data_IF_603959183462
#
_entry.id   IF_603959183462
#
_cell.length_a   1.000
_cell.length_b   1.000
_cell.length_c   1.000
_cell.angle_alpha   90.00
_cell.angle_beta   90.00
_cell.angle_gamma   90.00
#
_symmetry.space_group_name_H-M   'P 1'
#
loop_
_entity.id
_entity.type
_entity.pdbx_description
1 polymer ?
#
# COMPACT_ATOMS: atom_id res chain seq x y z
N UNK A 1 24.89 58.36 39.61
CA UNK A 1 25.06 57.15 38.51
C UNK A 1 24.36 56.16 38.97
N UNK A 2 23.57 55.94 37.63
CA UNK A 2 22.52 54.83 37.39
C UNK A 2 22.80 53.97 36.00
N UNK A 3 23.13 52.77 36.46
CA UNK A 3 23.91 51.87 35.48
C UNK A 3 22.41 51.32 34.90
N UNK A 4 21.87 51.25 33.96
CA UNK A 4 20.86 50.87 33.44
C UNK A 4 21.46 49.09 32.75
N UNK A 5 20.91 48.19 33.48
CA UNK A 5 21.29 46.93 33.19
C UNK A 5 20.52 46.89 31.95
N UNK A 6 20.66 46.81 30.31
CA UNK A 6 19.76 45.92 30.31
C UNK A 6 19.75 44.43 29.36
N UNK A 7 19.01 43.62 30.46
CA UNK A 7 18.55 42.36 30.02
C UNK A 7 18.23 41.91 28.62
N UNK A 8 18.78 41.62 27.95
CA UNK A 8 18.50 40.88 26.44
C UNK A 8 17.63 39.70 26.66
N UNK A 9 16.44 39.68 26.43
CA UNK A 9 15.59 38.49 26.38
C UNK A 9 15.90 37.77 25.07
N UNK A 10 16.87 36.63 25.08
CA UNK A 10 16.84 36.04 23.81
C UNK A 10 15.34 35.06 23.60
N UNK A 11 14.62 35.64 22.50
CA UNK A 11 13.47 34.47 21.92
C UNK A 11 13.77 33.90 21.41
N UNK A 12 14.06 32.69 22.40
CA UNK A 12 14.15 31.26 21.05
C UNK A 12 12.98 30.58 20.36
N UNK A 13 12.96 31.69 19.19
CA UNK A 13 11.48 30.62 18.38
C UNK A 13 12.03 29.14 18.33
N UNK A 14 11.71 28.36 18.68
CA UNK A 14 11.45 26.88 18.41
C UNK A 14 10.35 26.67 17.34
N UNK A 15 10.95 26.45 16.19
CA UNK A 15 10.50 25.88 14.46
C UNK A 15 10.11 24.54 15.21
N UNK A 16 8.99 24.13 15.56
CA UNK A 16 8.24 23.13 15.76
C UNK A 16 8.12 22.42 13.84
N UNK A 17 8.72 21.70 13.14
CA UNK A 17 8.60 21.26 12.13
C UNK A 17 7.95 20.61 12.50
N UNK A 18 6.49 20.84 11.68
CA UNK A 18 5.47 19.63 11.19
C UNK A 18 5.85 18.45 9.94
N UNK A 19 6.32 17.61 10.76
CA UNK A 19 6.67 16.24 9.90
C UNK A 19 5.08 16.43 9.35
N UNK A 20 5.13 16.52 7.66
CA UNK A 20 3.92 15.80 6.91
C UNK A 20 3.59 14.26 7.27
N UNK A 21 2.33 13.94 7.89
CA UNK A 21 2.17 12.45 7.96
C UNK A 21 2.44 12.09 6.51
N UNK A 22 3.51 10.58 6.49
CA UNK A 22 3.48 9.65 5.96
C UNK A 22 2.05 9.38 5.12
N UNK A 23 1.91 9.54 3.77
CA UNK A 23 0.65 9.08 2.97
C UNK A 23 0.39 7.75 3.80
N UNK A 24 -1.08 7.54 4.42
CA UNK A 24 -1.21 5.70 4.17
C UNK A 24 -1.65 5.48 2.98
N UNK A 25 -1.91 3.94 3.02
CA UNK A 25 -2.45 3.40 1.61
C UNK A 25 -3.62 3.75 1.63
N UNK A 26 -4.14 3.76 0.45
CA UNK A 26 -5.58 4.50 0.02
C UNK A 26 -6.52 3.05 -0.72
N UNK A 27 -7.62 2.30 0.66
CA UNK A 27 -7.88 1.17 -0.13
C UNK A 27 -9.07 1.86 -1.41
N UNK A 28 -9.70 2.70 -1.37
CA UNK A 28 -10.68 3.38 -2.87
C UNK A 28 -9.64 3.17 -3.87
N UNK A 29 -8.44 4.22 -3.55
CA UNK A 29 -7.59 3.88 -4.93
C UNK A 29 -7.18 2.46 -4.97
N UNK A 30 -6.63 1.38 -4.49
CA UNK A 30 -6.84 0.37 -4.43
C UNK A 30 -7.78 -0.52 -5.07
N UNK A 31 -9.04 0.00 -5.15
CA UNK A 31 -10.35 -0.76 -5.46
C UNK A 31 -10.16 -0.15 -7.00
N UNK A 32 -9.94 0.74 -7.15
CA UNK A 32 -10.15 1.60 -8.50
C UNK A 32 -9.19 0.87 -9.90
N UNK A 33 -7.66 0.87 -8.97
CA UNK A 33 -6.69 -0.16 -9.56
C UNK A 33 -6.85 -1.23 -9.61
N UNK A 34 -7.32 -2.00 -9.03
CA UNK A 34 -7.79 -3.69 -8.70
C UNK A 34 -8.55 -3.93 -10.14
N UNK A 35 -9.77 -3.26 -10.21
CA UNK A 35 -10.67 -3.08 -11.10
C UNK A 35 -9.99 -2.74 -12.32
N UNK A 36 -8.70 -1.82 -12.92
CA UNK A 36 -8.31 -1.83 -13.68
C UNK A 36 -7.55 -3.10 -14.19
N UNK A 37 -6.47 -3.78 -13.61
CA UNK A 37 -5.48 -4.47 -13.60
C UNK A 37 -5.62 -5.90 -13.05
N UNK A 38 -6.27 -5.85 -12.14
CA UNK A 38 -6.32 -7.27 -11.20
C UNK A 38 -7.44 -8.01 -11.47
N UNK A 39 -8.63 -7.54 -11.55
CA UNK A 39 -10.36 -8.11 -11.55
C UNK A 39 -9.89 -9.30 -12.35
N UNK A 40 -9.67 -9.47 -13.83
CA UNK A 40 -9.99 -10.38 -14.75
C UNK A 40 -9.68 -11.98 -14.32
N UNK A 41 -8.62 -11.83 -13.63
CA UNK A 41 -7.87 -13.02 -13.20
C UNK A 41 -8.04 -13.41 -11.41
N UNK A 42 -8.18 -12.15 -10.84
CA UNK A 42 -8.47 -12.38 -9.26
C UNK A 42 -9.60 -12.43 -8.80
N UNK A 43 -10.86 -11.64 -9.52
CA UNK A 43 -11.67 -10.93 -9.24
C UNK A 43 -11.52 -10.14 -8.63
N UNK A 44 -12.84 -8.89 -8.44
CA UNK A 44 -12.87 -7.80 -7.95
C UNK A 44 -12.75 -7.54 -6.17
N UNK A 45 -13.00 -8.98 -5.45
CA UNK A 45 -12.80 -9.07 -4.14
C UNK A 45 -11.78 -10.08 -4.10
N UNK A 46 -11.24 -10.40 -4.62
CA UNK A 46 -10.09 -11.25 -4.50
C UNK A 46 -10.18 -12.64 -4.96
N UNK A 47 -11.39 -13.07 -4.53
CA UNK A 47 -11.82 -13.94 -4.70
C UNK A 47 -11.79 -15.34 -5.76
N UNK A 48 -11.14 -15.35 -6.82
CA UNK A 48 -10.65 -15.58 -7.77
C UNK A 48 -11.93 -16.52 -8.37
N UNK A 49 -12.44 -16.66 -9.93
CA UNK A 49 -13.01 -17.33 -10.13
C UNK A 49 -12.75 -18.53 -10.34
N UNK A 50 -11.71 -18.52 -10.82
CA UNK A 50 -10.70 -20.09 -10.96
C UNK A 50 -9.56 -20.13 -10.15
N UNK A 51 -9.34 -21.97 -9.98
CA UNK A 51 -8.31 -22.40 -9.33
C UNK A 51 -7.07 -21.98 -10.04
N UNK A 52 -6.95 -21.39 -11.24
CA UNK A 52 -5.74 -21.19 -11.53
C UNK A 52 -5.14 -19.92 -11.58
N UNK A 53 -5.54 -18.81 -10.65
CA UNK A 53 -5.34 -17.95 -10.36
C UNK A 53 -5.29 -18.02 -8.48
N UNK A 54 -4.24 -17.36 -8.03
CA UNK A 54 -4.56 -17.41 -6.58
C UNK A 54 -5.51 -16.76 -5.52
N UNK A 55 -6.27 -16.68 -4.77
CA UNK A 55 -6.84 -15.94 -3.62
C UNK A 55 -6.18 -14.79 -3.29
N UNK A 56 -6.66 -13.45 -3.09
CA UNK A 56 -6.15 -12.43 -2.50
C UNK A 56 -6.87 -11.55 -1.32
N UNK A 57 -8.18 -12.17 -1.93
CA UNK A 57 -9.19 -11.52 -0.62
C UNK A 57 -8.80 -12.02 1.14
N UNK A 58 -8.61 -10.95 1.81
CA UNK A 58 -8.58 -11.58 3.20
C UNK A 58 -6.95 -11.66 3.57
N UNK A 59 -5.90 -11.51 2.18
CA UNK A 59 -4.99 -11.51 2.93
C UNK A 59 -4.05 -10.75 3.93
N UNK A 60 -2.75 -10.82 4.35
CA UNK A 60 -2.56 -9.61 5.08
C UNK A 60 -1.64 -8.79 3.70
N UNK A 61 -1.95 -7.60 4.57
CA UNK A 61 -1.33 -6.17 3.60
C UNK A 61 0.23 -6.26 3.46
N UNK A 62 0.93 -6.35 4.18
CA UNK A 62 2.56 -6.65 4.26
C UNK A 62 3.12 -8.08 3.34
N UNK A 63 2.03 -8.99 2.98
CA UNK A 63 2.03 -9.83 2.14
C UNK A 63 2.12 -9.76 0.81
N UNK A 64 1.06 -8.83 0.55
CA UNK A 64 0.63 -8.83 -0.65
C UNK A 64 1.75 -7.44 -1.14
N UNK A 65 1.79 -6.60 -0.50
CA UNK A 65 2.63 -5.95 -1.16
C UNK A 65 4.27 -6.19 -1.60
N UNK A 66 4.65 -6.97 -0.74
CA UNK A 66 5.60 -7.87 -0.57
C UNK A 66 6.12 -8.53 -2.24
N UNK A 67 4.50 -9.33 -2.31
CA UNK A 67 4.31 -10.24 -3.06
C UNK A 67 4.41 -9.52 -4.71
N UNK A 68 3.94 -8.23 -4.54
CA UNK A 68 3.86 -7.47 -6.11
C UNK A 68 5.42 -6.89 -6.19
N UNK A 69 5.65 -6.11 -5.02
CA UNK A 69 7.41 -5.81 -5.23
C UNK A 69 8.56 -6.43 -5.43
N UNK A 70 7.95 -7.96 -4.94
CA UNK A 70 9.01 -9.17 -5.53
C UNK A 70 8.65 -9.28 -7.24
N UNK A 71 7.15 -9.60 -7.40
CA UNK A 71 6.92 -9.63 -8.83
C UNK A 71 7.85 -8.73 -9.91
N UNK A 72 7.30 -7.48 -9.50
CA UNK A 72 7.93 -6.44 -10.11
C UNK A 72 9.64 -6.06 -10.65
N UNK A 73 10.01 -6.28 -9.42
CA UNK A 73 11.70 -6.52 -9.25
C UNK A 73 12.53 -8.08 -10.17
N UNK A 74 11.70 -9.13 -9.89
CA UNK A 74 11.58 -10.43 -10.91
C UNK A 74 12.30 -11.38 -9.49
N UNK A 75 12.06 -10.89 -8.40
CA UNK A 75 12.79 -11.40 -7.29
C UNK A 75 12.06 -12.88 -6.68
N UNK A 76 10.58 -12.98 -7.59
CA UNK A 76 9.81 -13.93 -7.30
C UNK A 76 9.37 -13.89 -9.14
N UNK A 77 9.30 -15.07 -9.54
CA UNK A 77 9.64 -15.53 -10.95
C UNK A 77 8.03 -16.17 -11.32
N UNK A 78 7.07 -14.69 -12.54
CA UNK A 78 6.37 -15.14 -12.70
C UNK A 78 5.90 -14.34 -14.03
N UNK A 79 5.68 -14.59 -15.12
CA UNK A 79 5.73 -13.80 -16.23
C UNK A 79 4.28 -13.07 -16.43
N UNK A 80 3.58 -13.79 -16.12
CA UNK A 80 2.09 -12.61 -16.09
C UNK A 80 1.95 -11.67 -14.97
N UNK A 81 2.41 -11.92 -13.83
CA UNK A 81 2.94 -11.19 -12.71
C UNK A 81 3.35 -10.13 -13.15
N UNK A 82 4.87 -10.53 -13.50
CA UNK A 82 5.97 -9.90 -13.88
C UNK A 82 4.92 -8.42 -14.89
N UNK A 83 4.46 -8.93 -15.52
CA UNK A 83 4.17 -8.00 -16.57
C UNK A 83 2.65 -7.00 -15.97
N UNK A 84 2.65 -7.38 -15.13
CA UNK A 84 1.24 -6.47 -14.68
C UNK A 84 1.99 -6.06 -13.82
N UNK A 85 2.88 -6.23 -12.81
CA UNK A 85 3.27 -5.85 -11.44
C UNK A 85 4.30 -4.61 -11.67
N UNK A 86 4.72 -4.45 -13.19
CA UNK A 86 5.77 -4.13 -13.60
C UNK A 86 5.09 -2.52 -13.99
N UNK A 87 4.07 -2.59 -13.96
CA UNK A 87 3.59 -1.15 -14.28
C UNK A 87 2.74 -0.17 -13.10
N UNK A 88 3.07 -0.69 -12.32
CA UNK A 88 2.47 -0.51 -11.02
C UNK A 88 3.58 0.56 -10.19
N UNK A 89 3.21 1.36 -9.70
CA UNK A 89 4.01 2.57 -8.64
C UNK A 89 3.75 1.92 -7.25
N UNK A 90 4.93 2.33 -6.64
CA UNK A 90 5.18 2.06 -4.92
C UNK A 90 3.50 2.85 -4.60
N UNK A 91 2.91 3.92 -4.74
CA UNK A 91 1.42 3.88 -4.29
C UNK A 91 0.53 2.57 -4.45
N UNK A 92 0.21 2.44 -5.65
CA UNK A 92 -0.57 1.22 -6.49
C UNK A 92 0.18 0.21 -5.44
N UNK A 93 0.89 0.05 -5.77
CA UNK A 93 1.25 -1.53 -4.80
C UNK A 93 0.79 -1.63 -3.15
N UNK A 94 0.90 -0.24 -2.33
CA UNK A 94 0.30 -0.06 -0.61
C UNK A 94 -1.20 -0.30 -1.04
N UNK A 95 -2.06 0.42 -2.15
CA UNK A 95 -3.30 0.61 -2.39
C UNK A 95 -3.75 -0.70 -2.64
N UNK A 96 -3.14 -1.33 -3.53
CA UNK A 96 -3.66 -2.52 -3.88
C UNK A 96 -3.80 -3.87 -2.79
N UNK A 97 -2.42 -3.17 -2.09
CA UNK A 97 -2.41 -4.73 -1.07
C UNK A 97 -3.52 -4.17 0.32
N UNK A 98 -3.92 -2.59 0.53
CA UNK A 98 -4.92 -2.75 1.71
C UNK A 98 -6.43 -2.80 0.89
N UNK A 99 -6.81 -2.86 -0.24
CA UNK A 99 -7.49 -2.99 -0.88
C UNK A 99 -8.16 -4.12 -0.59
N UNK A 100 -7.06 -5.64 -1.17
CA UNK A 100 -7.22 -6.88 -1.17
C UNK A 100 -7.28 -7.17 0.21
N UNK A 101 -6.40 -6.68 1.51
CA UNK A 101 -6.49 -7.22 2.48
C UNK A 101 -7.81 -6.87 3.24
N UNK A 102 -8.75 -5.70 2.81
CA UNK A 102 -9.84 -5.72 3.23
C UNK A 102 -11.29 -6.26 2.86
N UNK A 103 -10.85 -7.21 2.14
CA UNK A 103 -12.03 -8.04 1.63
C UNK A 103 -11.92 -8.87 2.27
N UNK A 104 -13.09 -9.76 2.30
CA UNK A 104 -13.81 -10.62 2.73
C UNK A 104 -12.85 -12.08 2.75
N UNK A 105 -12.60 -12.81 3.03
CA UNK A 105 -11.80 -14.03 2.58
C UNK A 105 -12.85 -15.31 2.37
N UNK A 106 -12.87 -15.59 1.07
CA UNK A 106 -13.76 -16.62 1.09
C UNK A 106 -12.71 -18.27 0.86
N UNK A 107 -13.13 -19.16 2.05
CA UNK A 107 -12.10 -20.29 2.04
C UNK A 107 -13.49 -21.23 1.51
N UNK A 108 -13.04 -22.08 0.29
CA UNK A 108 -13.92 -22.98 -0.25
C UNK A 108 -13.30 -24.18 0.61
N UNK A 109 -14.03 -24.95 1.20
CA UNK A 109 -13.57 -26.53 1.39
C UNK A 109 -14.27 -27.18 0.58
N UNK A 110 -13.16 -28.08 -0.39
CA UNK A 110 -13.77 -28.82 -1.13
C UNK A 110 -14.46 -30.15 -0.17
N UNK A 111 -15.48 -30.71 -0.22
CA UNK A 111 -16.07 -31.54 -0.31
C UNK A 111 -15.29 -32.91 -1.08
#
# INVERSE_FOLDING_TARGET
MRTFIYAAIALSTACLGLAAPASAADALAGASKAKEVCQACHGLDGNSPSGDFPKLGGQYPDYLSKALRDYKSGARKNAIMAGFAGTLSKADIDNLAEYYASQPAVIATKH
#
